data_IF_331467549192
#
_entry.id   IF_331467549192
#
_cell.length_a   1.000
_cell.length_b   1.000
_cell.length_c   1.000
_cell.angle_alpha   90.00
_cell.angle_beta   90.00
_cell.angle_gamma   90.00
#
_symmetry.space_group_name_H-M   'P 1'
#
loop_
_entity.id
_entity.type
_entity.pdbx_description
1 polymer ?
#
# COMPACT_ATOMS: atom_id res chain seq x y z
N UNK A 1 18.70 6.26 5.28
CA UNK A 1 19.07 5.57 6.34
C UNK A 1 20.85 4.63 5.77
N UNK A 2 21.44 4.23 6.10
CA UNK A 2 22.60 3.67 6.06
C UNK A 2 22.37 2.37 5.01
N UNK A 3 23.54 1.50 4.20
CA UNK A 3 23.02 0.51 3.58
C UNK A 3 23.05 -0.87 4.50
N UNK A 4 23.34 -0.84 5.89
CA UNK A 4 23.63 -2.02 6.47
C UNK A 4 21.91 -2.20 7.37
N UNK A 5 21.40 -0.69 7.51
CA UNK A 5 19.82 -0.56 7.96
C UNK A 5 19.11 -1.41 6.69
N UNK A 6 19.23 -0.89 5.22
CA UNK A 6 18.59 -1.24 4.66
C UNK A 6 18.33 -2.98 4.29
N UNK A 7 19.57 -3.29 4.25
CA UNK A 7 19.78 -4.91 3.93
C UNK A 7 19.55 -5.44 5.33
N UNK A 8 19.30 -5.09 6.62
CA UNK A 8 18.44 -5.61 7.68
C UNK A 8 16.96 -5.48 7.31
N UNK A 9 16.42 -4.46 6.88
CA UNK A 9 15.03 -4.73 6.52
C UNK A 9 14.75 -5.54 5.37
N UNK A 10 15.31 -5.44 4.43
CA UNK A 10 15.44 -6.68 3.72
C UNK A 10 15.08 -7.79 3.90
N UNK A 11 16.34 -8.08 4.60
CA UNK A 11 16.44 -9.39 5.59
C UNK A 11 15.56 -10.17 6.47
N UNK A 12 15.20 -8.99 6.62
CA UNK A 12 13.25 -9.12 7.97
C UNK A 12 12.11 -9.65 7.00
N UNK A 13 12.41 -8.88 6.03
CA UNK A 13 11.43 -9.59 5.11
C UNK A 13 11.21 -10.52 4.31
N UNK A 14 12.81 -10.94 3.74
CA UNK A 14 12.77 -12.31 3.41
C UNK A 14 12.30 -13.53 4.82
N UNK A 15 13.01 -13.27 5.94
CA UNK A 15 12.65 -14.20 6.67
C UNK A 15 11.24 -14.24 7.17
N UNK A 16 10.43 -12.79 6.93
CA UNK A 16 9.24 -13.26 6.94
C UNK A 16 8.33 -14.05 5.48
N UNK A 17 8.71 -13.77 4.48
CA UNK A 17 8.75 -14.91 3.62
C UNK A 17 8.66 -16.01 3.55
N UNK A 18 9.88 -16.70 4.57
CA UNK A 18 10.14 -18.19 4.60
C UNK A 18 9.56 -18.85 5.58
N UNK A 19 8.68 -18.13 6.83
CA UNK A 19 7.91 -18.27 7.54
C UNK A 19 6.54 -19.04 6.65
N UNK A 20 6.36 -20.44 7.39
CA UNK A 20 5.05 -21.30 6.92
C UNK A 20 4.11 -20.00 7.21
N UNK A 21 3.12 -20.37 6.30
CA UNK A 21 1.55 -19.42 6.45
C UNK A 21 0.59 -19.82 7.50
N UNK A 22 0.21 -19.20 8.62
CA UNK A 22 -1.04 -19.55 9.62
C UNK A 22 -2.69 -19.37 8.85
N UNK A 23 -2.68 -19.69 7.84
CA UNK A 23 -4.12 -19.01 7.16
C UNK A 23 -4.43 -20.61 7.45
N UNK A 24 -5.48 -21.03 6.83
CA UNK A 24 -6.29 -22.47 6.50
C UNK A 24 -5.97 -22.49 4.85
N UNK A 25 -5.37 -23.38 4.64
CA UNK A 25 -4.75 -23.46 3.09
C UNK A 25 -5.98 -24.13 2.74
N UNK A 26 -6.45 -25.09 3.01
CA UNK A 26 -7.87 -24.85 2.31
C UNK A 26 -8.97 -24.34 1.65
N UNK A 27 -9.36 -22.80 2.56
CA UNK A 27 -9.64 -21.69 2.36
C UNK A 27 -8.87 -21.01 1.20
N UNK A 28 -7.58 -21.04 1.83
CA UNK A 28 -6.07 -19.24 1.06
C UNK A 28 -5.31 -20.56 0.33
N UNK A 29 -5.49 -21.21 -0.84
CA UNK A 29 -4.39 -21.76 -1.27
C UNK A 29 -3.52 -20.91 -1.62
N UNK A 30 -3.61 -19.45 -1.76
CA UNK A 30 -2.50 -18.56 -2.45
C UNK A 30 -1.48 -18.27 -1.23
N UNK A 31 -2.33 -18.89 0.29
CA UNK A 31 -1.35 -18.26 1.35
C UNK A 31 -0.15 -19.33 1.39
N UNK A 32 0.87 -19.06 0.68
CA UNK A 32 2.28 -19.92 0.67
C UNK A 32 3.28 -19.73 1.78
N UNK A 33 3.13 -18.69 2.30
CA UNK A 33 3.64 -18.31 3.46
C UNK A 33 3.59 -16.99 3.99
N UNK A 34 3.91 -17.08 5.48
CA UNK A 34 3.21 -15.83 6.20
C UNK A 34 2.61 -14.76 5.60
N UNK A 35 4.38 -13.92 4.49
CA UNK A 35 4.41 -12.66 3.73
C UNK A 35 2.69 -12.51 2.68
N UNK A 36 2.81 -13.98 2.36
CA UNK A 36 1.31 -14.22 1.51
C UNK A 36 0.30 -14.13 2.63
N UNK A 37 0.17 -14.47 3.56
CA UNK A 37 -0.97 -14.10 4.87
C UNK A 37 -1.89 -12.64 4.70
N UNK A 38 -0.34 -11.60 4.39
CA UNK A 38 -0.25 -10.10 5.00
C UNK A 38 -1.18 -9.72 3.32
N UNK A 39 -1.14 -10.56 2.44
CA UNK A 39 -1.74 -9.90 1.18
C UNK A 39 -2.80 -10.71 0.96
N UNK A 40 -3.18 -11.64 1.36
CA UNK A 40 -4.50 -12.35 1.67
C UNK A 40 -5.55 -11.46 2.32
N UNK A 41 -5.01 -11.47 3.25
CA UNK A 41 -6.07 -10.65 4.32
C UNK A 41 -6.34 -9.35 4.21
N UNK A 42 -5.60 -8.06 3.32
CA UNK A 42 -5.95 -6.94 2.52
C UNK A 42 -6.26 -7.12 1.43
N UNK A 43 -6.05 -8.79 0.24
CA UNK A 43 -7.23 -8.58 -0.46
C UNK A 43 -8.67 -9.15 0.49
N UNK A 44 -9.11 -9.62 1.16
CA UNK A 44 -10.10 -10.08 2.07
C UNK A 44 -10.69 -8.31 1.90
N UNK A 45 -10.09 -7.92 2.98
CA UNK A 45 -10.67 -6.46 3.67
C UNK A 45 -10.72 -5.43 2.75
N UNK A 46 -10.05 -5.43 1.20
CA UNK A 46 -10.15 -4.26 0.56
C UNK A 46 -11.70 -3.65 0.02
N UNK A 47 -12.93 -4.79 0.23
CA UNK A 47 -13.70 -3.97 0.17
C UNK A 47 -14.46 -3.06 1.11
N UNK A 48 -13.38 -3.01 2.05
CA UNK A 48 -13.65 -2.11 3.39
C UNK A 48 -12.79 -1.17 4.14
N UNK A 49 -11.59 -1.41 3.34
CA UNK A 49 -10.60 -0.34 3.78
C UNK A 49 -9.74 0.42 2.64
N UNK A 50 -10.68 0.60 1.49
CA UNK A 50 -10.11 1.36 0.81
C UNK A 50 -11.66 2.01 0.16
N UNK A 51 -11.15 3.40 -0.21
CA UNK A 51 -12.46 4.37 -1.02
C UNK A 51 -13.79 4.06 0.73
N UNK A 52 -13.27 4.03 1.64
CA UNK A 52 -13.79 4.27 3.16
C UNK A 52 -13.32 4.69 3.96
N UNK A 53 -14.15 5.33 4.81
CA UNK A 53 -13.40 5.88 6.43
C UNK A 53 -12.55 5.65 6.83
N UNK A 54 -12.05 3.84 6.64
CA UNK A 54 -11.37 3.23 7.66
C UNK A 54 -9.75 3.26 6.84
N UNK A 55 -9.75 4.13 5.93
CA UNK A 55 -8.68 4.24 5.01
C UNK A 55 -7.51 3.98 5.72
N UNK A 56 -7.41 5.30 6.07
CA UNK A 56 -5.99 5.78 6.84
C UNK A 56 -5.75 5.71 8.18
N UNK A 57 -6.78 4.97 8.76
CA UNK A 57 -6.31 4.37 10.39
C UNK A 57 -6.00 2.63 10.35
N UNK A 58 -7.00 2.04 9.32
CA UNK A 58 -6.80 0.63 8.90
C UNK A 58 -5.53 0.19 8.15
N UNK A 59 -4.86 0.93 7.42
CA UNK A 59 -3.53 1.22 6.83
C UNK A 59 -2.78 1.28 8.04
N UNK A 60 -2.22 2.50 8.59
CA UNK A 60 -1.60 2.68 9.69
C UNK A 60 -1.86 1.56 10.50
N UNK A 61 -2.65 0.82 11.14
CA UNK A 61 -1.97 -0.34 12.19
C UNK A 61 -2.08 -1.66 11.20
N UNK A 62 -2.29 -1.53 10.45
CA UNK A 62 -1.29 -3.32 9.38
C UNK A 62 0.09 -2.45 9.38
N UNK A 63 0.82 -1.42 8.83
CA UNK A 63 1.99 -1.38 9.10
C UNK A 63 2.05 -1.55 10.70
N UNK A 64 1.93 -1.25 11.10
CA UNK A 64 2.56 -1.34 12.55
C UNK A 64 2.49 -2.85 13.03
N UNK A 65 1.33 -3.68 12.53
CA UNK A 65 1.11 -5.37 13.07
C UNK A 65 2.68 -6.19 12.17
N UNK A 66 2.68 -5.26 10.75
CA UNK A 66 3.76 -5.89 10.29
C UNK A 66 4.97 -5.60 10.52
N UNK A 67 6.01 -4.69 10.89
CA UNK A 67 6.82 -3.89 11.36
C UNK A 67 6.88 -5.00 13.17
N UNK A 68 5.86 -5.10 13.90
CA UNK A 68 5.80 -5.93 15.53
C UNK A 68 6.35 -7.15 14.79
N UNK A 69 5.97 -7.90 13.54
CA UNK A 69 5.93 -8.77 13.58
C UNK A 69 7.39 -9.09 12.80
N UNK A 70 7.77 -8.21 11.96
CA UNK A 70 9.45 -7.72 11.67
C UNK A 70 10.35 -8.22 13.01
N UNK A 71 9.86 -7.33 14.12
CA UNK A 71 10.90 -6.90 15.69
C UNK A 71 10.83 -8.76 16.10
N UNK A 72 9.37 -9.08 16.15
CA UNK A 72 9.13 -10.47 17.02
C UNK A 72 9.86 -11.72 16.61
N UNK A 73 9.45 -11.87 15.36
CA UNK A 73 9.85 -13.11 14.66
C UNK A 73 10.89 -13.03 13.80
N UNK A 74 11.43 -12.00 13.27
CA UNK A 74 12.30 -12.22 12.92
C UNK A 74 13.66 -11.10 12.98
N UNK A 75 13.60 -10.77 14.57
CA UNK A 75 14.45 -10.06 14.85
C UNK A 75 14.71 -8.71 14.38
N UNK A 76 14.03 -7.84 13.84
CA UNK A 76 14.85 -6.92 13.34
C UNK A 76 14.56 -5.70 14.36
N UNK A 77 15.62 -4.83 14.25
CA UNK A 77 16.13 -3.73 15.31
C UNK A 77 15.87 -2.53 14.74
N UNK A 78 15.71 -1.94 12.97
CA UNK A 78 16.10 -1.16 12.95
C UNK A 78 14.90 -0.23 12.71
N UNK A 79 14.72 1.32 11.60
CA UNK A 79 13.96 1.83 11.60
C UNK A 79 12.89 1.48 10.99
N UNK A 80 11.36 1.86 10.97
CA UNK A 80 10.50 1.19 9.86
C UNK A 80 10.27 2.35 8.74
N UNK A 81 10.87 1.92 7.40
CA UNK A 81 11.01 2.61 6.38
C UNK A 81 9.99 3.13 5.88
N UNK A 82 9.87 4.84 5.08
CA UNK A 82 8.80 5.24 3.94
C UNK A 82 9.63 5.59 2.71
N UNK A 83 9.04 5.28 1.78
CA UNK A 83 9.70 5.80 0.09
C UNK A 83 9.06 7.50 -0.23
N UNK A 84 9.81 7.67 -0.17
CA UNK A 84 9.69 9.56 -0.59
C UNK A 84 9.34 9.42 -2.19
N UNK A 85 8.11 9.07 -2.47
CA UNK A 85 8.24 9.37 -3.99
C UNK A 85 8.37 10.42 -4.44
N UNK A 86 8.27 11.70 -4.09
CA UNK A 86 8.44 13.18 -4.78
C UNK A 86 9.84 13.25 -4.65
N UNK A 87 10.35 12.63 -3.71
CA UNK A 87 11.90 12.94 -4.05
C UNK A 87 12.66 11.52 -4.99
N UNK A 88 11.93 10.62 -5.53
CA UNK A 88 12.36 9.61 -6.89
C UNK A 88 11.99 9.99 -7.93
N UNK A 89 10.89 11.60 -7.80
CA UNK A 89 10.42 11.88 -9.80
C UNK A 89 11.41 11.81 -10.71
N UNK A 90 12.43 12.17 -10.43
CA UNK A 90 13.39 12.28 -11.94
C UNK A 90 14.25 11.14 -12.03
N UNK A 91 14.73 10.52 -10.88
CA UNK A 91 15.44 9.59 -11.10
C UNK A 91 14.54 7.93 -10.33
N UNK A 92 13.83 7.51 -10.68
CA UNK A 92 12.99 6.21 -10.77
C UNK A 92 14.11 5.32 -10.48
N UNK A 93 14.17 4.81 -11.43
CA UNK A 93 15.13 3.36 -11.86
C UNK A 93 16.59 3.42 -11.12
N UNK A 94 17.13 4.55 -10.93
CA UNK A 94 18.68 4.24 -9.81
C UNK A 94 18.46 4.79 -8.80
N UNK A 95 17.03 5.38 -8.42
CA UNK A 95 16.38 5.31 -7.19
C UNK A 95 17.29 4.54 -5.91
N UNK A 96 17.34 4.78 -4.67
CA UNK A 96 17.80 3.79 -3.56
C UNK A 96 16.86 2.61 -3.70
N UNK A 97 15.90 2.67 -3.53
CA UNK A 97 14.42 1.95 -4.08
C UNK A 97 14.52 0.74 -5.04
N UNK A 98 14.73 1.30 -5.93
CA UNK A 98 14.25 0.68 -6.45
C UNK A 98 16.07 0.32 -7.87
N UNK A 99 17.58 0.66 -7.62
CA UNK A 99 18.37 0.74 -8.31
C UNK A 99 18.71 -1.01 -8.91
N UNK A 100 17.89 -2.12 -7.90
CA UNK A 100 18.30 -3.81 -8.16
C UNK A 100 19.53 -4.03 -7.18
N UNK A 101 20.01 -3.36 -6.59
CA UNK A 101 21.27 -3.52 -5.39
C UNK A 101 20.53 -4.41 -4.37
N UNK A 102 21.94 -4.89 -3.38
CA UNK A 102 21.43 -5.82 -2.38
C UNK A 102 20.56 -5.20 -1.28
N UNK A 103 20.66 -4.07 -1.38
CA UNK A 103 19.77 -3.23 -0.30
C UNK A 103 18.51 -2.40 -0.98
N UNK A 104 18.11 -2.36 -2.01
CA UNK A 104 17.15 -2.27 -2.15
C UNK A 104 16.17 -2.77 -2.47
N UNK A 105 14.76 -2.58 -2.78
CA UNK A 105 13.42 -3.07 -2.95
C UNK A 105 13.24 -4.01 -4.13
N UNK A 106 14.59 -4.42 -4.75
CA UNK A 106 14.44 -5.03 -5.90
C UNK A 106 14.09 -4.26 -7.30
N UNK A 107 14.80 -4.09 -8.55
CA UNK A 107 14.95 -3.67 -9.63
C UNK A 107 13.54 -3.24 -10.36
N UNK A 108 13.34 -2.23 -11.19
CA UNK A 108 12.17 -2.72 -12.38
C UNK A 108 12.42 -4.41 -12.65
N UNK A 109 11.19 -4.23 -13.44
CA UNK A 109 11.27 -5.67 -14.34
C UNK A 109 11.71 -5.52 -15.94
N UNK A 110 11.83 -7.19 -16.53
CA UNK A 110 12.25 -6.96 -17.93
C UNK A 110 11.11 -6.14 -18.70
N UNK A 111 11.91 -5.11 -19.60
CA UNK A 111 10.96 -4.68 -20.60
C UNK A 111 9.64 -5.52 -21.17
N UNK A 112 8.54 -5.17 -21.46
CA UNK A 112 7.50 -6.05 -21.54
C UNK A 112 6.05 -5.40 -21.99
N UNK A 113 6.06 -5.29 -23.26
CA UNK A 113 4.91 -3.90 -23.66
C UNK A 113 5.34 -2.78 -23.80
N UNK A 114 5.16 -1.79 -24.71
CA UNK A 114 4.50 -0.92 -25.25
C UNK A 114 2.90 0.00 -25.13
N UNK A 115 2.16 -0.79 -25.16
CA UNK A 115 0.72 -0.40 -25.46
C UNK A 115 0.03 0.82 -24.16
N UNK A 116 -0.38 1.64 -24.21
CA UNK A 116 -0.60 2.29 -23.26
C UNK A 116 -1.80 1.88 -22.07
N UNK A 117 -1.40 2.15 -20.86
CA UNK A 117 -2.30 1.87 -19.71
C UNK A 117 -3.67 2.35 -19.41
N UNK A 118 -4.94 1.62 -19.83
CA UNK A 118 -6.14 2.27 -19.81
C UNK A 118 -6.81 1.80 -18.71
N UNK A 119 -6.88 3.25 -17.53
CA UNK A 119 -7.37 3.18 -16.19
C UNK A 119 -8.99 3.29 -15.92
N UNK A 120 -9.26 3.97 -17.44
CA UNK A 120 -10.85 4.02 -17.38
C UNK A 120 -11.42 4.96 -19.14
N UNK A 121 -12.28 5.47 -19.21
CA UNK A 121 -12.80 6.15 -20.14
C UNK A 121 -12.19 7.67 -20.47
N UNK A 122 -11.93 8.13 -18.95
CA UNK A 122 -10.95 9.61 -19.17
C UNK A 122 -9.75 9.03 -18.71
N UNK A 123 -8.93 8.28 -18.34
CA UNK A 123 -7.72 8.08 -18.15
C UNK A 123 -6.48 6.86 -18.72
N UNK A 124 -5.91 7.37 -19.64
CA UNK A 124 -5.24 6.45 -19.78
C UNK A 124 -3.25 6.69 -19.72
N UNK A 125 -2.81 6.26 -19.15
CA UNK A 125 -1.35 6.50 -18.76
C UNK A 125 -0.37 5.66 -19.81
N UNK A 126 1.00 6.17 -20.29
CA UNK A 126 2.07 5.69 -21.00
C UNK A 126 2.23 4.23 -20.45
N UNK A 127 3.07 3.28 -20.74
CA UNK A 127 3.83 2.12 -20.23
C UNK A 127 4.89 2.85 -19.47
N UNK A 128 5.54 2.31 -18.29
CA UNK A 128 6.57 2.12 -17.87
C UNK A 128 7.48 1.79 -18.76
N UNK A 129 8.98 1.69 -18.16
CA UNK A 129 10.16 1.02 -18.63
C UNK A 129 10.36 -0.05 -18.77
N UNK A 130 9.38 -1.02 -17.65
CA UNK A 130 9.46 -2.63 -17.27
C UNK A 130 8.44 -3.29 -17.84
N UNK A 131 7.67 -4.10 -17.19
CA UNK A 131 6.32 -4.78 -17.32
C UNK A 131 6.67 -6.57 -17.51
N UNK A 132 7.94 -6.85 -17.02
CA UNK A 132 8.21 -8.37 -16.94
C UNK A 132 8.31 -8.62 -15.51
N UNK A 133 9.02 -9.26 -14.80
CA UNK A 133 9.60 -9.72 -13.72
C UNK A 133 10.80 -8.82 -13.39
N UNK A 134 10.86 -9.24 -12.38
CA UNK A 134 12.04 -7.69 -11.66
C UNK A 134 13.14 -8.65 -11.82
N UNK A 135 14.32 -8.20 -12.31
CA UNK A 135 15.23 -8.53 -12.86
C UNK A 135 16.57 -8.65 -11.75
N UNK A 136 16.93 -7.83 -10.90
CA UNK A 136 17.58 -8.08 -9.62
C UNK A 136 17.08 -7.24 -8.71
N UNK A 137 17.91 -7.84 -7.54
CA UNK A 137 17.91 -7.47 -6.07
C UNK A 137 17.05 -8.36 -5.40
N UNK A 138 16.88 -8.44 -3.67
CA UNK A 138 16.70 -8.85 -2.49
C UNK A 138 15.28 -10.23 -2.73
N UNK A 139 14.69 -9.53 -3.34
CA UNK A 139 13.26 -10.18 -3.85
C UNK A 139 12.78 -10.80 -5.35
N UNK A 140 14.08 -10.90 -6.32
CA UNK A 140 13.74 -11.29 -7.75
C UNK A 140 13.49 -12.75 -8.02
N UNK A 141 13.29 -13.05 -6.61
CA UNK A 141 12.96 -15.02 -6.72
C UNK A 141 11.62 -14.91 -5.99
N UNK A 142 11.15 -14.14 -5.73
CA UNK A 142 10.18 -14.13 -4.72
C UNK A 142 9.22 -14.67 -5.94
N UNK A 143 7.80 -15.15 -5.41
CA UNK A 143 6.72 -15.72 -6.22
C UNK A 143 5.38 -15.10 -5.44
N UNK A 144 5.02 -14.29 -6.54
CA UNK A 144 3.49 -14.14 -6.31
C UNK A 144 2.10 -15.06 -6.93
N UNK A 145 1.79 -15.02 -5.07
CA UNK A 145 0.39 -16.41 -5.54
C UNK A 145 -1.16 -15.77 -5.81
N UNK A 146 -1.57 -14.44 -5.96
CA UNK A 146 -2.25 -14.37 -6.24
C UNK A 146 -2.15 -13.14 -7.72
N UNK A 147 -3.47 -13.74 -8.34
CA UNK A 147 -3.96 -13.17 -9.59
C UNK A 147 -4.66 -11.73 -9.49
N UNK A 148 -4.53 -11.42 -10.70
CA UNK A 148 -5.14 -9.74 -10.98
C UNK A 148 -6.34 -9.92 -10.62
N UNK A 149 -7.04 -9.17 -9.84
CA UNK A 149 -8.18 -8.59 -9.38
C UNK A 149 -8.88 -7.38 -10.19
N UNK A 150 -9.66 -7.49 -10.74
CA UNK A 150 -10.59 -6.56 -11.24
C UNK A 150 -10.97 -5.54 -10.90
N UNK A 151 -10.44 -4.19 -10.03
CA UNK A 151 -11.05 -3.21 -9.32
C UNK A 151 -12.65 -2.89 -9.54
N UNK A 152 -13.33 -3.13 -10.82
CA UNK A 152 -14.77 -3.10 -10.92
C UNK A 152 -15.27 -4.27 -9.88
N UNK A 153 -14.93 -4.92 -9.56
CA UNK A 153 -15.45 -5.58 -8.16
C UNK A 153 -15.60 -4.62 -6.62
N UNK A 154 -14.69 -4.22 -6.63
CA UNK A 154 -14.46 -3.07 -5.11
C UNK A 154 -15.68 -1.56 -5.44
N UNK A 155 -15.80 -1.22 -7.08
CA UNK A 155 -16.59 -0.47 -7.52
C UNK A 155 -18.14 -0.65 -7.09
N UNK A 156 -18.11 -1.56 -7.71
CA UNK A 156 -19.23 -2.20 -7.69
C UNK A 156 -20.11 -2.70 -6.41
N UNK A 157 -18.93 -3.10 -5.66
CA UNK A 157 -19.61 -3.60 -3.93
C UNK A 157 -20.18 -5.01 -4.34
N UNK A 158 -19.38 -5.68 -5.42
CA UNK A 158 -19.80 -7.26 -6.11
C UNK A 158 -18.79 -8.29 -5.00
N UNK A 159 -18.86 -8.87 -4.74
CA UNK A 159 -17.95 -9.77 -4.05
C UNK A 159 -16.96 -10.48 -4.53
N UNK A 160 -15.63 -10.82 -3.75
CA UNK A 160 -14.51 -11.02 -4.80
C UNK A 160 -14.88 -12.57 -5.30
N UNK A 161 -14.52 -12.48 -6.41
CA UNK A 161 -14.70 -13.61 -7.66
C UNK A 161 -13.68 -15.04 -6.87
N UNK A 162 -14.92 -15.93 -7.12
CA UNK A 162 -14.42 -17.13 -5.84
C UNK A 162 -12.97 -17.97 -6.15
N UNK A 163 -12.74 -17.73 -7.49
CA UNK A 163 -11.01 -18.08 -7.48
C UNK A 163 -9.97 -17.29 -6.93
N UNK A 164 -10.81 -16.03 -6.16
CA UNK A 164 -9.28 -15.16 -5.70
C UNK A 164 -8.46 -15.73 -4.99
N UNK A 165 -9.02 -16.76 -4.11
CA UNK A 165 -7.70 -17.30 -3.40
C UNK A 165 -6.76 -18.82 -3.81
N UNK A 166 -7.44 -19.05 -5.04
CA UNK A 166 -6.71 -20.30 -5.90
C UNK A 166 -5.45 -19.87 -5.56
N UNK A 167 -4.26 -20.79 -5.93
CA UNK A 167 -2.74 -20.40 -6.33
C UNK A 167 -2.64 -20.07 -7.60
N UNK A 168 -2.21 -19.35 -7.64
CA UNK A 168 -1.48 -18.56 -9.28
C UNK A 168 -0.30 -18.02 -9.18
N UNK A 169 0.55 -18.77 -9.28
CA UNK A 169 2.04 -18.38 -9.37
C UNK A 169 3.15 -17.47 -10.65
N UNK A 170 3.18 -16.49 -10.01
CA UNK A 170 3.95 -15.26 -11.27
C UNK A 170 5.24 -14.91 -10.44
N UNK A 171 6.25 -14.56 -11.11
CA UNK A 171 7.42 -13.70 -10.38
C UNK A 171 6.81 -12.73 -10.46
N UNK A 172 7.67 -11.44 -9.40
CA UNK A 172 6.95 -10.16 -8.76
C UNK A 172 7.02 -9.46 -10.30
N UNK A 173 6.45 -8.81 -10.57
CA UNK A 173 6.06 -7.75 -11.89
C UNK A 173 6.63 -6.27 -11.44
N UNK A 174 7.27 -5.47 -12.15
CA UNK A 174 6.99 -4.14 -12.24
C UNK A 174 7.31 -3.67 -13.20
N UNK A 175 6.30 -2.05 -13.66
CA UNK A 175 6.58 -1.74 -14.49
C UNK A 175 6.73 -0.04 -14.23
N UNK A 176 8.19 0.23 -14.00
CA UNK A 176 8.34 1.70 -13.01
C UNK A 176 8.35 2.63 -14.25
N UNK A 177 7.32 3.49 -14.11
CA UNK A 177 6.65 4.95 -14.76
C UNK A 177 7.27 5.94 -13.81
N UNK A 178 8.27 6.64 -14.83
CA UNK A 178 8.27 8.04 -14.52
C UNK A 178 7.61 9.33 -14.39
N UNK A 179 6.70 8.74 -16.10
CA UNK A 179 5.62 9.75 -16.57
C UNK A 179 4.27 9.44 -15.19
N UNK A 180 4.14 8.91 -14.92
CA UNK A 180 3.38 8.73 -13.60
C UNK A 180 3.92 9.25 -12.10
N UNK A 181 5.11 9.11 -12.11
CA UNK A 181 6.01 9.61 -10.81
C UNK A 181 5.76 11.12 -10.77
N UNK A 182 6.38 11.66 -12.31
CA UNK A 182 6.07 13.14 -12.52
C UNK A 182 5.09 13.61 -11.98
N UNK A 183 4.09 13.54 -12.85
CA UNK A 183 2.83 13.87 -13.14
C UNK A 183 1.98 14.20 -11.64
N UNK A 184 2.21 12.81 -11.05
CA UNK A 184 1.38 12.87 -9.91
C UNK A 184 1.50 12.23 -8.55
N UNK A 185 2.87 12.39 -8.41
CA UNK A 185 3.80 12.08 -6.89
C UNK A 185 4.96 12.78 -7.07
N UNK A 186 4.58 14.12 -6.96
CA UNK A 186 5.88 14.96 -7.50
C UNK A 186 5.53 16.00 -5.69
N UNK A 187 6.56 16.32 -5.43
CA UNK A 187 6.42 17.42 -4.20
C UNK A 187 5.38 18.21 -4.31
N UNK A 188 4.77 19.11 -5.32
CA UNK A 188 3.30 20.47 -5.19
C UNK A 188 2.29 19.35 -4.82
N UNK A 189 1.97 17.74 -5.22
CA UNK A 189 0.94 17.33 -4.96
C UNK A 189 1.11 16.71 -3.46
N UNK A 190 2.11 16.36 -3.23
CA UNK A 190 2.63 15.60 -1.82
C UNK A 190 2.17 16.81 -0.90
N UNK A 191 2.53 17.94 -0.95
CA UNK A 191 2.24 19.26 0.20
C UNK A 191 0.49 19.95 -0.23
N UNK A 192 0.57 19.42 -0.99
CA UNK A 192 -1.32 19.95 -1.58
C UNK A 192 -1.83 19.00 -0.67
N UNK A 193 -1.93 17.75 -0.46
CA UNK A 193 -2.21 16.58 -0.31
C UNK A 193 -2.23 16.45 1.77
N UNK A 194 -1.03 17.08 2.11
CA UNK A 194 -0.47 17.35 3.41
C UNK A 194 -1.14 18.87 3.84
N UNK A 195 -1.56 19.19 2.76
CA UNK A 195 -2.24 20.63 3.24
C UNK A 195 -3.98 20.38 2.85
N UNK A 196 -4.40 19.42 2.56
CA UNK A 196 -6.18 19.39 2.27
C UNK A 196 -7.08 20.13 3.42
N UNK A 197 -8.13 20.50 2.81
CA UNK A 197 -9.14 21.77 3.32
C UNK A 197 -9.67 20.92 4.65
N UNK A 198 -10.03 19.84 4.24
CA UNK A 198 -10.45 18.30 5.24
C UNK A 198 -10.31 17.55 4.88
N UNK A 199 -11.19 16.60 5.60
CA UNK A 199 -10.72 14.76 5.47
C UNK A 199 -11.51 14.40 4.02
N UNK A 200 -12.55 14.96 3.34
CA UNK A 200 -13.32 14.86 2.50
C UNK A 200 -11.67 15.31 1.36
N UNK A 201 -11.31 16.42 1.16
CA UNK A 201 -10.36 16.55 0.29
C UNK A 201 -8.91 15.65 0.29
N UNK A 202 -8.45 15.60 1.33
CA UNK A 202 -7.71 14.36 1.75
C UNK A 202 -8.01 13.22 1.20
N UNK A 203 -8.69 12.76 1.21
CA UNK A 203 -9.29 11.08 0.56
C UNK A 203 -9.45 11.11 -0.74
N UNK A 204 -9.64 12.82 -1.00
CA UNK A 204 -9.64 12.97 -2.87
C UNK A 204 -8.27 13.27 -3.43
N UNK A 205 -7.62 13.34 -2.54
CA UNK A 205 -5.90 13.62 -3.24
C UNK A 205 -4.90 12.83 -2.64
N UNK A 206 -5.35 12.35 -2.24
CA UNK A 206 -4.67 10.26 -1.48
C UNK A 206 -5.15 9.65 -2.81
N UNK A 207 -6.56 9.52 -2.96
CA UNK A 207 -6.95 8.29 -3.63
C UNK A 207 -7.44 8.94 -5.11
N UNK A 208 -7.48 9.92 -5.33
CA UNK A 208 -8.81 10.37 -6.66
C UNK A 208 -9.74 9.68 -7.07
N UNK A 209 -10.45 8.89 -7.91
CA UNK A 209 -11.76 8.85 -8.27
C UNK A 209 -11.64 7.62 -8.95
N UNK A 210 -11.92 6.43 -8.97
CA UNK A 210 -11.52 5.23 -9.95
C UNK A 210 -12.52 5.56 -11.05
N UNK A 211 -11.30 5.49 -12.43
CA UNK A 211 -12.69 5.72 -13.74
C UNK A 211 -12.46 7.17 -13.92
N UNK A 212 -11.81 8.13 -13.08
CA UNK A 212 -12.16 9.39 -12.88
C UNK A 212 -10.73 9.70 -14.03
N UNK A 213 -10.41 11.48 -14.34
CA UNK A 213 -9.40 11.62 -15.29
C UNK A 213 -7.89 11.97 -14.36
N UNK A 214 -7.72 11.47 -13.22
CA UNK A 214 -6.42 11.74 -12.64
C UNK A 214 -6.52 10.95 -11.48
N UNK A 215 -4.91 10.44 -10.99
CA UNK A 215 -4.82 9.90 -9.71
C UNK A 215 -4.46 10.87 -8.59
N UNK A 216 -4.91 10.20 -7.38
CA UNK A 216 -4.57 11.02 -6.01
C UNK A 216 -2.92 10.21 -6.06
N UNK A 217 -2.21 11.24 -4.99
CA UNK A 217 -1.03 10.53 -4.78
C UNK A 217 -0.25 9.03 -4.30
N UNK A 218 -1.70 8.53 -3.51
CA UNK A 218 -1.60 7.01 -3.27
C UNK A 218 -1.86 6.41 -4.42
N UNK A 219 -2.48 6.47 -5.10
CA UNK A 219 -2.89 5.78 -6.16
C UNK A 219 -1.95 5.77 -7.46
N UNK A 220 -1.27 6.92 -7.46
CA UNK A 220 -0.61 7.23 -8.33
C UNK A 220 1.41 6.77 -7.65
N UNK A 221 1.05 6.56 -6.61
CA UNK A 221 2.22 5.83 -6.14
C UNK A 221 2.57 3.98 -6.37
N UNK A 222 0.81 3.92 -6.46
CA UNK A 222 1.01 2.43 -6.82
C UNK A 222 1.50 1.96 -8.43
N UNK A 223 0.78 2.90 -9.30
CA UNK A 223 0.70 3.15 -10.48
C UNK A 223 2.25 3.63 -11.03
N UNK A 224 3.23 4.17 -10.29
CA UNK A 224 3.78 4.51 -10.76
C UNK A 224 5.49 3.10 -10.33
N UNK A 225 4.56 2.40 -9.76
CA UNK A 225 5.72 0.49 -9.76
C UNK A 225 5.23 0.11 -10.50
N UNK A 226 3.65 -0.15 -10.59
CA UNK A 226 3.44 -0.88 -12.10
C UNK A 226 2.79 -2.49 -11.28
N UNK A 227 2.61 -3.21 -12.20
CA UNK A 227 2.32 -4.68 -12.17
C UNK A 227 1.77 -4.85 -11.21
N UNK A 228 2.30 -5.95 -10.10
CA UNK A 228 0.96 -6.01 -8.94
C UNK A 228 0.24 -4.72 -7.94
N UNK A 229 1.85 -3.88 -7.91
CA UNK A 229 1.44 -2.93 -7.45
C UNK A 229 -0.05 -1.61 -7.84
N UNK A 230 -0.04 -1.82 -9.07
CA UNK A 230 -1.19 -1.25 -9.85
C UNK A 230 -2.56 -2.12 -9.32
N UNK A 231 -2.65 -2.92 -8.83
CA UNK A 231 -3.52 -3.98 -8.39
C UNK A 231 -4.01 -3.80 -7.07
N UNK A 232 -5.24 -2.85 -6.56
CA UNK A 232 -6.14 -2.39 -5.52
C UNK A 232 -6.06 -3.63 -4.58
N UNK A 233 -6.75 -4.70 -5.03
CA UNK A 233 -6.67 -5.66 -3.94
C UNK A 233 -5.60 -6.81 -3.95
N UNK A 234 -4.31 -6.66 -4.34
CA UNK A 234 -3.42 -7.73 -4.48
C UNK A 234 -1.54 -6.99 -4.19
N UNK A 235 -1.59 -5.88 -4.15
CA UNK A 235 -0.81 -4.89 -4.69
C UNK A 235 0.39 -5.60 -2.85
N UNK A 236 -0.19 -5.74 -1.94
CA UNK A 236 0.68 -6.25 -1.00
C UNK A 236 1.86 -7.20 -1.22
N UNK A 237 1.53 -8.35 -2.11
CA UNK A 237 2.61 -8.89 -3.01
C UNK A 237 4.16 -8.27 -2.39
N UNK A 238 3.86 -7.08 -3.60
CA UNK A 238 5.13 -6.73 -3.12
C UNK A 238 5.51 -5.51 -2.49
N UNK A 239 6.73 -6.06 -2.00
CA UNK A 239 7.83 -5.84 -1.02
C UNK A 239 7.77 -4.06 -0.45
N UNK A 240 7.80 -3.53 -1.47
CA UNK A 240 7.49 -1.50 -1.69
C UNK A 240 6.13 -1.39 -0.93
N UNK A 241 5.09 -2.13 -1.22
CA UNK A 241 4.30 -1.91 -0.81
C UNK A 241 3.86 -1.10 1.04
N UNK A 242 4.58 -1.79 1.98
CA UNK A 242 5.20 -0.89 3.24
C UNK A 242 5.55 0.31 3.30
N UNK A 243 6.68 0.36 2.60
CA UNK A 243 7.27 1.84 2.77
C UNK A 243 7.06 3.02 1.45
N UNK A 244 5.76 2.05 0.47
CA UNK A 244 4.87 3.40 0.10
C UNK A 244 3.51 3.63 1.13
N UNK A 245 3.26 2.60 1.61
CA UNK A 245 2.31 2.85 2.79
C UNK A 245 2.74 3.74 3.95
N UNK A 246 4.01 3.56 4.74
CA UNK A 246 4.67 4.41 5.30
C UNK A 246 4.54 5.94 5.20
N UNK A 247 4.61 6.26 3.67
CA UNK A 247 4.79 7.44 3.12
C UNK A 247 3.48 7.83 3.46
N UNK A 248 2.42 7.05 2.96
CA UNK A 248 0.99 7.46 3.54
C UNK A 248 0.69 8.01 4.27
N UNK A 249 1.19 7.30 5.15
CA UNK A 249 1.03 7.46 7.01
C UNK A 249 1.80 8.29 7.58
N UNK A 250 2.53 9.07 6.84
CA UNK A 250 3.70 10.26 6.88
C UNK A 250 2.83 10.92 6.00
N UNK A 251 2.20 11.20 5.30
CA UNK A 251 1.38 12.59 4.63
C UNK A 251 0.01 12.26 5.53
N UNK A 252 -0.23 11.48 6.13
CA UNK A 252 -1.32 11.55 6.81
C UNK A 252 -1.25 12.29 8.31
N UNK A 253 -0.07 11.91 8.88
CA UNK A 253 0.55 12.58 10.12
C UNK A 253 0.86 14.02 10.09
N UNK A 254 1.32 14.51 8.79
CA UNK A 254 1.70 15.56 8.32
C UNK A 254 0.21 16.52 7.94
N UNK A 255 -0.71 15.87 7.48
CA UNK A 255 -1.95 16.23 7.41
C UNK A 255 -2.57 16.88 8.64
N UNK A 256 -2.20 16.24 10.12
CA UNK A 256 -3.04 16.36 11.10
C UNK A 256 -2.07 17.30 12.26
N UNK A 257 -0.98 17.20 11.54
CA UNK A 257 0.13 18.29 11.96
C UNK A 257 -0.06 19.77 11.85
N UNK A 258 -0.62 20.12 9.96
CA UNK A 258 -0.75 20.94 9.59
C UNK A 258 -2.14 21.40 10.16
N UNK A 259 -3.44 20.87 10.17
CA UNK A 259 -4.68 20.78 10.71
C UNK A 259 -5.21 20.87 11.78
N UNK A 260 -4.44 20.98 12.86
CA UNK A 260 -4.70 20.78 14.17
C UNK A 260 -5.87 20.77 14.72
N UNK A 261 -6.90 21.52 14.10
CA UNK A 261 -8.29 21.62 14.39
C UNK A 261 -9.57 20.68 14.20
N UNK A 262 -8.86 20.00 12.78
CA UNK A 262 -9.44 18.89 12.13
C UNK A 262 -8.83 17.32 11.94
N UNK A 263 -7.66 17.33 12.56
CA UNK A 263 -7.25 16.63 12.69
C UNK A 263 -7.85 15.30 13.01
N UNK A 264 -8.74 14.50 13.27
CA UNK A 264 -9.55 13.48 13.77
C UNK A 264 -10.97 13.67 13.34
N UNK A 265 -11.21 14.78 12.33
CA UNK A 265 -12.14 14.40 11.36
C UNK A 265 -11.99 13.34 10.44
N UNK A 266 -13.14 12.62 9.84
CA UNK A 266 -13.42 11.29 9.15
C UNK A 266 -14.39 11.58 8.26
N UNK A 267 -13.62 11.09 7.03
CA UNK A 267 -14.61 10.93 5.31
C UNK A 267 -14.70 9.45 5.31
N UNK A 268 -16.36 9.22 5.05
CA UNK A 268 -16.23 7.79 4.01
C UNK A 268 -17.31 7.12 4.92
N UNK A 269 -17.92 6.08 4.52
CA UNK A 269 -18.34 4.66 4.54
C UNK A 269 -17.85 3.54 4.93
N UNK A 270 -18.59 2.59 5.80
CA UNK A 270 -18.16 1.08 6.14
C UNK A 270 -17.78 0.28 4.88
N UNK A 271 -18.28 0.85 4.03
CA UNK A 271 -18.19 -0.60 2.63
C UNK A 271 -17.27 0.62 1.44
N UNK A 272 -16.67 0.34 0.89
CA UNK A 272 -15.66 0.94 -0.30
C UNK A 272 -16.53 1.16 -1.07
N UNK A 273 -16.03 2.90 -1.35
CA UNK A 273 -17.34 3.35 -2.85
C UNK A 273 -18.83 3.77 -2.61
N UNK A 274 -18.94 3.42 -1.02
CA UNK A 274 -20.35 3.47 -0.15
C UNK A 274 -21.36 2.33 -1.59
N UNK A 275 -20.76 1.08 -1.90
CA UNK A 275 -21.11 0.36 -2.04
C UNK A 275 -20.73 -1.51 -2.08
N UNK A 276 -21.72 -1.86 -1.09
CA UNK A 276 -23.40 -1.44 -1.43
C UNK A 276 -23.63 0.19 0.12
N UNK A 277 -24.67 0.53 -0.15
CA UNK A 277 -24.32 1.59 0.55
C UNK A 277 -24.58 1.37 2.29
N UNK A 278 -23.93 2.06 3.32
CA UNK A 278 -23.37 1.55 4.49
C UNK A 278 -22.98 3.12 5.48
N UNK A 279 -23.41 2.72 6.88
CA UNK A 279 -23.40 4.27 7.40
C UNK A 279 -22.15 4.78 6.90
N UNK A 280 -21.87 6.15 7.89
CA UNK A 280 -20.43 6.83 7.61
C UNK A 280 -19.80 6.32 9.23
N UNK A 281 -18.52 5.89 8.76
CA UNK A 281 -17.86 5.87 9.88
C UNK A 281 -17.68 6.69 10.92
N UNK A 282 -17.35 6.50 11.77
CA UNK A 282 -17.24 7.48 13.12
C UNK A 282 -16.00 6.99 13.95
N UNK A 283 -15.80 7.74 15.38
CA UNK A 283 -14.79 7.40 16.26
C UNK A 283 -14.91 6.25 16.86
N UNK A 284 -16.31 5.78 17.12
CA UNK A 284 -16.64 4.71 17.94
C UNK A 284 -17.32 3.66 16.89
N UNK A 285 -17.35 3.86 15.78
CA UNK A 285 -16.90 2.48 14.49
C UNK A 285 -15.80 1.58 14.25
N UNK A 286 -15.96 0.25 14.94
CA UNK A 286 -15.01 -0.90 14.71
C UNK A 286 -14.24 -1.09 13.72
N UNK A 287 -12.81 -1.28 13.43
CA UNK A 287 -12.33 -1.27 12.52
C UNK A 287 -12.53 -3.12 11.95
N UNK A 288 -12.80 -2.95 10.77
CA UNK A 288 -12.89 -4.32 9.97
C UNK A 288 -10.74 -4.69 10.63
N UNK A 289 -11.08 -6.14 11.30
CA UNK A 289 -10.07 -7.05 11.55
C UNK A 289 -8.99 -7.15 10.63
N UNK A 290 -8.04 -7.31 11.25
CA UNK A 290 -6.95 -8.01 10.05
C UNK A 290 -6.06 -9.38 10.09
N UNK A 291 -7.20 -9.88 10.08
CA UNK A 291 -7.69 -11.49 10.09
C UNK A 291 -7.17 -12.00 11.62
N UNK A 292 -6.39 -13.02 10.98
CA UNK A 292 -5.51 -13.29 12.53
C UNK A 292 -4.17 -13.03 13.45
N UNK A 293 -3.90 -11.41 12.54
CA UNK A 293 -2.91 -11.44 13.30
C UNK A 293 -3.63 -10.40 14.01
N UNK A 294 -4.50 -9.81 14.23
CA UNK A 294 -5.51 -9.22 15.53
C UNK A 294 -6.49 -9.14 14.85
N UNK A 295 -7.53 -9.62 15.75
CA UNK A 295 -9.17 -10.14 15.36
C UNK A 295 -9.67 -9.08 16.71
N UNK A 296 -9.13 -7.87 17.54
CA UNK A 296 -9.48 -7.46 18.65
C UNK A 296 -10.80 -6.44 17.81
N UNK A 297 -11.80 -5.88 18.77
CA UNK A 297 -12.52 -4.77 18.47
C UNK A 297 -11.53 -3.85 18.77
N UNK A 298 -11.11 -3.11 17.91
CA UNK A 298 -10.47 -1.69 17.57
C UNK A 298 -11.44 -0.63 17.45
N UNK A 299 -11.62 0.91 17.92
CA UNK A 299 -12.27 1.85 17.51
C UNK A 299 -11.61 2.85 16.66
N UNK A 300 -12.15 3.36 15.56
CA UNK A 300 -11.36 4.15 14.87
C UNK A 300 -10.27 5.05 15.62
N UNK A 301 -11.10 5.51 16.74
CA UNK A 301 -10.73 6.75 17.80
C UNK A 301 -9.12 6.33 18.39
N UNK A 302 -9.09 5.20 18.51
CA UNK A 302 -7.80 4.55 19.53
C UNK A 302 -6.49 4.31 18.24
N UNK A 303 -7.23 4.80 17.19
CA UNK A 303 -5.73 4.41 16.06
C UNK A 303 -5.35 5.92 15.12
N UNK A 304 -6.28 6.81 15.55
CA UNK A 304 -6.14 7.89 14.68
C UNK A 304 -4.42 8.99 15.42
N UNK A 305 -3.65 8.85 16.24
CA UNK A 305 -2.85 9.71 16.91
C UNK A 305 -1.64 8.72 16.90
N UNK A 306 -0.46 9.48 16.24
CA UNK A 306 0.55 7.79 16.63
C UNK A 306 1.88 7.98 17.87
N UNK A 307 0.84 8.64 18.70
CA UNK A 307 1.78 8.37 20.04
C UNK A 307 1.03 8.05 21.26
N UNK A 308 -0.27 7.21 21.06
CA UNK A 308 -1.36 6.88 21.64
C UNK A 308 -2.04 5.25 21.08
N UNK A 309 -2.52 5.14 22.76
CA UNK A 309 -3.14 3.52 21.52
C UNK A 309 -1.97 2.45 21.89
N UNK A 310 -1.98 1.82 20.29
CA UNK A 310 -1.02 0.84 20.18
C UNK A 310 0.32 1.57 19.82
N UNK A 311 0.47 3.00 19.33
CA UNK A 311 1.29 3.64 19.01
C UNK A 311 2.06 4.42 19.38
N UNK A 312 3.58 4.36 19.48
CA UNK A 312 4.53 5.27 19.87
C UNK A 312 5.60 5.82 18.85
N UNK A 313 5.07 6.28 17.81
CA UNK A 313 6.77 6.40 16.78
C UNK A 313 6.24 8.14 16.12
N UNK A 314 7.41 8.71 15.40
CA UNK A 314 7.29 9.81 15.09
C UNK A 314 8.43 9.22 13.51
N UNK A 315 7.90 10.31 12.64
CA UNK A 315 8.49 10.35 11.16
C UNK A 315 10.20 11.40 11.67
N UNK A 316 10.97 11.17 10.94
CA UNK A 316 11.95 11.96 11.13
C UNK A 316 11.69 13.55 10.51
N UNK A 317 11.14 13.18 9.22
CA UNK A 317 10.70 14.20 8.28
C UNK A 317 9.11 14.60 8.41
N UNK A 318 8.28 15.76 8.31
CA UNK A 318 6.96 15.79 7.93
C UNK A 318 6.91 16.49 6.46
N UNK A 319 5.97 16.48 5.98
CA UNK A 319 5.64 17.54 4.60
C UNK A 319 4.42 19.03 5.28
N UNK A 320 5.66 19.83 5.44
CA UNK A 320 5.16 21.36 5.72
C UNK A 320 4.42 22.38 4.69
#
# INVERSE_FOLDING_TARGET
MPPEERKAYTDAINCIHSQPSNLDNAQYPAAVNKYQDYAVVHTEKTGQVHLSGFFLTWHRYFLSLFEKDLRDTCGYQGRFPYWDFAATVDDLETSVEFNGDEYSMSSNGAPNGTDPIILGPALTIPHGSGGGCIESGPFKDWTATLGFIDPLFLVSGQPLPNTTYNYNASCLIRDLNSYVAQTYTNYDLVETTAHSANASDLEFNLNGVIGGSSLGVHSAAHFTVGGFMSSIHVSVQDPIWWMLHTNIDRIYASYQINNPEMAYDLYGTETANNAPPSPNVRLDTIEPDWGYFDSSSIPVRDLLNITSGPFCYQYDQYVS
#
